data_IF_731380341625
#
_entry.id   IF_731380341625
#
_cell.length_a   1.000
_cell.length_b   1.000
_cell.length_c   1.000
_cell.angle_alpha   90.00
_cell.angle_beta   90.00
_cell.angle_gamma   90.00
#
_symmetry.space_group_name_H-M   'P 1'
#
loop_
_entity.id
_entity.type
_entity.pdbx_description
1 polymer ?
#
# COMPACT_ATOMS: atom_id res chain seq x y z
N UNK A 1 12.13 -25.73 -44.41
CA UNK A 1 12.27 -24.85 -43.00
C UNK A 1 12.12 -25.71 -41.94
N UNK A 2 12.92 -25.82 -41.03
CA UNK A 2 12.61 -26.79 -39.96
C UNK A 2 11.92 -26.37 -38.97
N UNK A 3 11.08 -27.62 -38.48
CA UNK A 3 10.01 -27.62 -37.10
C UNK A 3 10.18 -26.62 -36.15
N UNK A 4 11.72 -26.15 -35.67
CA UNK A 4 12.24 -25.35 -34.96
C UNK A 4 12.35 -23.96 -35.30
N UNK A 5 12.62 -23.51 -36.11
CA UNK A 5 12.35 -22.22 -36.56
C UNK A 5 10.85 -21.90 -36.67
N UNK A 6 9.48 -22.24 -36.71
CA UNK A 6 8.11 -22.27 -36.70
C UNK A 6 7.72 -22.60 -35.23
N UNK A 7 8.94 -23.03 -34.45
CA UNK A 7 8.39 -22.87 -33.07
C UNK A 7 9.01 -21.92 -32.30
N UNK A 8 9.92 -21.46 -33.05
CA UNK A 8 10.93 -20.30 -32.08
C UNK A 8 9.88 -19.35 -32.36
N UNK A 9 9.35 -19.02 -34.07
CA UNK A 9 8.65 -17.73 -34.51
C UNK A 9 6.89 -17.69 -33.75
N UNK A 10 6.54 -18.77 -33.34
CA UNK A 10 5.38 -18.95 -32.28
C UNK A 10 5.83 -18.70 -30.98
N UNK A 11 7.03 -18.99 -30.23
CA UNK A 11 7.19 -18.34 -29.15
C UNK A 11 7.45 -17.01 -28.94
N UNK A 12 7.91 -16.19 -30.21
CA UNK A 12 8.17 -15.15 -30.19
C UNK A 12 6.82 -14.21 -30.37
N UNK A 13 6.14 -14.84 -30.94
CA UNK A 13 4.26 -14.33 -31.20
C UNK A 13 3.59 -14.51 -30.23
N UNK A 14 3.60 -15.65 -29.26
CA UNK A 14 3.38 -15.37 -27.89
C UNK A 14 3.96 -14.16 -27.16
N UNK A 15 5.34 -13.99 -27.18
CA UNK A 15 5.68 -13.32 -26.24
C UNK A 15 5.29 -11.28 -26.85
N UNK A 16 5.06 -11.39 -27.93
CA UNK A 16 4.23 -9.80 -28.45
C UNK A 16 2.99 -9.70 -28.32
N UNK A 17 2.16 -11.10 -27.65
CA UNK A 17 0.76 -10.61 -27.43
C UNK A 17 0.54 -10.59 -26.01
N UNK A 18 1.28 -9.87 -25.33
CA UNK A 18 0.58 -9.54 -23.74
C UNK A 18 -0.15 -8.37 -24.62
N UNK A 19 -1.46 -8.20 -24.27
CA UNK A 19 -1.85 -7.21 -24.21
C UNK A 19 -1.66 -5.79 -23.45
N UNK A 20 -1.83 -4.95 -24.45
CA UNK A 20 -1.22 -3.41 -24.33
C UNK A 20 -2.07 -2.89 -23.46
N UNK A 21 -3.18 -3.44 -22.81
CA UNK A 21 -3.85 -2.93 -22.06
C UNK A 21 -3.82 -3.05 -20.96
N UNK A 22 -2.67 -4.25 -20.50
CA UNK A 22 -2.04 -3.90 -19.01
C UNK A 22 -1.04 -2.89 -18.94
N UNK A 23 -0.78 -2.59 -20.02
CA UNK A 23 0.74 -1.68 -20.52
C UNK A 23 -0.13 -0.31 -20.17
N UNK A 24 -1.41 0.16 -20.51
CA UNK A 24 -1.85 1.31 -20.41
C UNK A 24 -2.07 2.05 -18.88
N UNK A 25 -2.78 0.63 -18.34
CA UNK A 25 -2.91 1.14 -17.05
C UNK A 25 -1.87 1.91 -16.00
N UNK A 26 -0.71 1.37 -16.68
CA UNK A 26 0.74 1.82 -15.59
C UNK A 26 1.46 3.11 -15.84
N UNK A 27 1.07 3.59 -17.00
CA UNK A 27 1.73 4.76 -17.70
C UNK A 27 3.15 4.95 -17.54
N UNK A 28 3.73 4.08 -17.04
CA UNK A 28 5.16 4.08 -17.07
C UNK A 28 6.16 3.32 -18.00
N UNK A 29 6.74 4.02 -18.76
CA UNK A 29 7.39 3.69 -20.25
C UNK A 29 8.21 2.31 -19.52
N UNK A 30 8.35 1.52 -20.15
CA UNK A 30 9.51 0.16 -20.00
C UNK A 30 9.73 -0.38 -21.34
N UNK A 31 10.98 -0.81 -21.38
CA UNK A 31 11.28 -1.91 -22.22
C UNK A 31 11.52 -3.54 -22.32
N UNK A 32 11.67 -4.80 -23.31
CA UNK A 32 12.49 -5.79 -22.47
C UNK A 32 13.52 -5.95 -23.79
N UNK A 33 14.30 -6.03 -22.68
CA UNK A 33 15.91 -6.33 -23.22
C UNK A 33 16.54 -7.45 -22.79
N UNK A 34 16.66 -8.42 -23.59
CA UNK A 34 17.03 -9.63 -23.73
C UNK A 34 15.98 -10.76 -21.96
N UNK A 35 15.32 -10.42 -22.60
CA UNK A 35 14.09 -10.86 -21.20
C UNK A 35 14.19 -9.96 -19.81
N UNK A 36 14.30 -9.14 -19.57
CA UNK A 36 14.61 -8.40 -18.59
C UNK A 36 13.87 -7.20 -18.83
N UNK A 37 12.79 -7.00 -17.90
CA UNK A 37 12.13 -5.61 -17.68
C UNK A 37 13.06 -4.37 -17.28
N UNK A 38 13.52 -3.59 -18.73
CA UNK A 38 14.30 -2.39 -17.62
C UNK A 38 12.98 -1.09 -17.97
N UNK A 39 13.13 -0.36 -16.62
CA UNK A 39 12.35 1.26 -16.95
C UNK A 39 13.06 2.05 -16.57
N UNK A 40 12.63 3.30 -16.79
CA UNK A 40 13.32 4.75 -15.94
C UNK A 40 13.03 4.65 -14.96
N UNK A 41 14.25 4.82 -14.40
CA UNK A 41 14.09 5.56 -12.92
C UNK A 41 14.76 7.27 -13.03
N UNK A 42 13.79 8.15 -12.58
CA UNK A 42 13.62 9.28 -11.85
C UNK A 42 14.90 9.94 -12.15
N UNK A 43 15.50 10.78 -12.52
CA UNK A 43 17.08 11.34 -11.51
C UNK A 43 16.65 12.21 -10.68
N UNK A 44 17.53 12.29 -9.91
CA UNK A 44 17.01 13.46 -8.34
C UNK A 44 17.14 14.58 -9.20
N UNK A 45 16.67 15.63 -8.84
CA UNK A 45 16.75 16.74 -8.91
C UNK A 45 18.19 17.27 -8.03
N UNK A 46 19.06 18.51 -8.57
CA UNK A 46 20.35 18.94 -7.95
C UNK A 46 20.52 19.22 -6.38
N UNK A 47 21.13 18.48 -5.59
CA UNK A 47 20.16 18.76 -4.28
C UNK A 47 19.39 18.17 -3.39
N UNK A 48 19.09 17.13 -4.07
CA UNK A 48 17.84 16.07 -3.77
C UNK A 48 18.39 15.47 -3.38
N UNK A 49 17.96 14.73 -1.67
CA UNK A 49 19.01 13.99 -0.93
C UNK A 49 17.91 12.78 -0.75
N UNK A 50 18.39 11.30 -0.59
CA UNK A 50 17.53 10.26 -0.63
C UNK A 50 16.97 10.26 0.73
N UNK A 51 15.48 9.79 1.14
CA UNK A 51 14.89 9.21 2.16
C UNK A 51 15.16 8.90 2.80
N UNK A 52 16.25 7.95 2.75
CA UNK A 52 16.66 6.85 3.45
C UNK A 52 17.55 7.50 4.97
N UNK A 53 16.95 6.80 5.86
CA UNK A 53 17.28 7.75 7.37
C UNK A 53 16.88 8.91 7.03
N UNK A 54 16.09 9.63 6.62
CA UNK A 54 15.47 10.55 7.16
C UNK A 54 14.91 10.85 8.20
N UNK A 55 15.20 11.59 9.14
CA UNK A 55 14.47 12.09 10.43
C UNK A 55 13.79 13.21 10.38
N UNK A 56 13.21 13.20 11.77
CA UNK A 56 12.21 14.67 12.27
C UNK A 56 12.93 15.45 13.40
N UNK A 57 12.60 16.63 13.77
CA UNK A 57 12.85 16.63 15.46
C UNK A 57 11.59 15.91 15.92
N UNK A 58 11.91 15.59 17.05
CA UNK A 58 11.04 15.18 18.30
C UNK A 58 9.96 16.29 18.26
N UNK A 59 8.23 15.83 17.89
CA UNK A 59 7.69 16.17 18.53
C UNK A 59 6.85 15.68 19.66
N UNK A 60 6.39 16.78 20.25
CA UNK A 60 6.11 16.59 21.99
C UNK A 60 4.37 15.53 21.74
N UNK A 61 3.32 16.13 20.72
CA UNK A 61 2.65 15.85 20.09
C UNK A 61 2.02 15.94 18.66
N UNK A 62 2.02 14.62 18.55
CA UNK A 62 1.63 14.15 17.08
C UNK A 62 0.17 14.14 16.99
N UNK A 63 -0.10 15.51 16.01
CA UNK A 63 -1.31 15.65 15.58
C UNK A 63 -2.12 14.85 14.61
N UNK A 64 -3.01 13.63 14.25
CA UNK A 64 -3.58 13.05 13.36
C UNK A 64 -4.27 13.43 12.77
N UNK A 65 -4.81 13.29 11.32
CA UNK A 65 -6.01 13.23 10.76
C UNK A 65 -6.36 11.85 10.01
N UNK A 66 -7.08 11.11 9.78
CA UNK A 66 -7.44 9.77 9.98
C UNK A 66 -8.37 10.32 8.30
N UNK A 67 -7.90 9.58 7.27
CA UNK A 67 -8.70 9.46 5.86
C UNK A 67 -8.89 7.74 5.68
N UNK A 68 -10.35 7.65 5.26
CA UNK A 68 -10.64 6.11 5.27
C UNK A 68 -11.06 5.34 6.36
N UNK A 69 -12.16 5.60 6.72
CA UNK A 69 -12.82 5.38 7.79
C UNK A 69 -13.85 3.92 7.75
N UNK A 70 -13.40 3.03 6.89
CA UNK A 70 -14.10 1.69 6.22
C UNK A 70 -13.89 0.49 7.35
N UNK A 71 -13.28 -0.53 6.76
CA UNK A 71 -13.00 -1.42 7.35
C UNK A 71 -12.01 -0.87 8.47
N UNK A 72 -10.83 -1.28 8.11
CA UNK A 72 -9.46 -0.68 8.88
C UNK A 72 -9.86 0.48 9.57
N UNK A 73 -10.42 1.47 9.13
CA UNK A 73 -9.94 3.10 10.23
C UNK A 73 -10.86 2.90 11.14
N UNK A 74 -11.71 2.58 11.99
CA UNK A 74 -12.40 2.76 13.15
C UNK A 74 -11.32 1.95 14.33
N UNK A 75 -10.91 0.56 13.54
CA UNK A 75 -9.89 -0.06 14.69
C UNK A 75 -8.51 0.75 14.65
N UNK A 76 -8.33 1.31 13.83
CA UNK A 76 -7.04 2.40 13.85
C UNK A 76 -6.68 3.52 14.54
N UNK A 77 -8.47 4.01 14.45
CA UNK A 77 -8.72 5.43 15.45
C UNK A 77 -8.68 4.71 16.77
N UNK A 78 -9.78 3.78 17.07
CA UNK A 78 -8.91 2.94 18.58
C UNK A 78 -7.80 2.39 19.16
N UNK A 79 -6.70 2.31 18.34
CA UNK A 79 -5.55 1.97 18.79
C UNK A 79 -5.07 3.27 19.02
N UNK A 80 -4.65 4.55 17.85
CA UNK A 80 -3.61 5.36 17.86
C UNK A 80 -4.14 6.45 19.11
N UNK A 81 -5.66 6.79 19.69
CA UNK A 81 -6.09 7.71 20.58
C UNK A 81 -5.29 7.49 22.11
N UNK A 82 -5.40 5.98 21.68
CA UNK A 82 -3.96 5.60 23.64
C UNK A 82 -2.81 5.68 23.04
N UNK A 83 -2.13 5.91 22.19
CA UNK A 83 -0.96 6.49 21.88
C UNK A 83 -0.59 7.11 22.66
N UNK A 84 0.72 7.36 23.60
CA UNK A 84 0.71 8.55 24.46
C UNK A 84 1.94 9.96 23.07
N UNK A 85 1.33 10.90 23.64
CA UNK A 85 1.76 12.01 22.69
C UNK A 85 0.95 12.27 20.80
N UNK A 86 -0.01 11.03 20.68
CA UNK A 86 -0.72 11.06 19.60
C UNK A 86 -1.95 12.15 20.26
N UNK A 87 -3.12 12.68 19.46
CA UNK A 87 -4.10 13.42 19.20
C UNK A 87 -4.57 13.35 17.67
N UNK A 88 -5.72 12.73 17.97
CA UNK A 88 -6.54 12.64 16.37
C UNK A 88 -7.33 13.73 16.96
N UNK A 89 -7.03 14.37 15.63
CA UNK A 89 -7.88 15.94 15.89
C UNK A 89 -8.54 16.44 14.19
N UNK A 90 -9.12 14.92 13.17
CA UNK A 90 -9.58 15.24 12.13
C UNK A 90 -10.02 13.71 11.63
N UNK A 91 -11.10 13.33 11.34
CA UNK A 91 -11.72 12.24 10.52
C UNK A 91 -12.11 12.66 9.33
N UNK A 92 -11.78 11.52 8.28
CA UNK A 92 -12.28 11.73 6.98
C UNK A 92 -12.75 10.61 6.48
N UNK A 93 -14.30 10.58 5.83
CA UNK A 93 -14.43 9.28 5.22
C UNK A 93 -15.33 9.69 3.53
N UNK A 94 -15.64 9.14 2.93
CA UNK A 94 -16.39 9.38 1.61
C UNK A 94 -17.41 9.55 2.27
N UNK A 95 -17.97 8.58 3.02
CA UNK A 95 -19.48 8.41 3.48
C UNK A 95 -19.26 8.81 5.14
N UNK A 96 -19.69 10.23 5.38
CA UNK A 96 -20.12 10.77 6.65
C UNK A 96 -20.60 10.39 7.55
N UNK A 97 -21.41 9.18 7.45
CA UNK A 97 -21.28 8.43 8.76
C UNK A 97 -20.66 7.79 9.30
N UNK A 98 -19.46 7.24 8.35
CA UNK A 98 -18.57 6.08 8.93
C UNK A 98 -17.77 7.09 10.25
N UNK A 99 -17.21 8.94 9.36
CA UNK A 99 -16.21 9.55 10.36
C UNK A 99 -17.50 9.50 11.25
N UNK A 100 -18.52 10.42 11.51
CA UNK A 100 -19.54 10.24 12.73
C UNK A 100 -19.10 8.57 13.96
N UNK A 101 -19.55 7.55 12.94
CA UNK A 101 -18.95 6.39 13.87
C UNK A 101 -17.87 6.36 14.42
N UNK A 102 -16.84 7.13 14.16
CA UNK A 102 -15.14 7.72 14.32
C UNK A 102 -15.50 8.24 15.71
N UNK A 103 -16.02 9.09 15.18
CA UNK A 103 -16.84 10.37 16.48
C UNK A 103 -16.92 9.33 17.69
N UNK A 104 -18.06 8.83 17.53
CA UNK A 104 -18.71 8.33 18.62
C UNK A 104 -17.60 7.29 19.36
N UNK A 105 -16.69 6.60 18.70
CA UNK A 105 -15.57 5.62 19.44
C UNK A 105 -14.69 6.75 20.19
N UNK A 106 -14.33 7.91 19.29
CA UNK A 106 -13.76 9.00 20.68
C UNK A 106 -14.23 9.01 21.60
N UNK A 107 -15.54 10.17 21.50
CA UNK A 107 -16.70 10.32 22.60
C UNK A 107 -16.34 8.90 23.93
N UNK A 108 -16.66 7.75 23.39
CA UNK A 108 -17.37 7.05 24.09
C UNK A 108 -15.97 6.27 25.38
N UNK A 109 -14.65 7.14 24.77
CA UNK A 109 -13.55 6.84 25.30
C UNK A 109 -12.84 8.31 25.70
N UNK A 110 -13.74 8.87 26.35
CA UNK A 110 -13.66 10.44 26.95
C UNK A 110 -11.98 11.17 25.65
N UNK A 111 -12.50 11.16 25.07
CA UNK A 111 -11.36 11.85 23.98
C UNK A 111 -11.70 12.91 23.43
N UNK A 112 -10.79 14.36 23.19
CA UNK A 112 -11.90 15.22 22.64
C UNK A 112 -12.19 14.67 20.94
N UNK A 113 -13.08 15.93 20.90
CA UNK A 113 -13.99 15.82 19.06
C UNK A 113 -12.83 16.47 18.39
N UNK A 114 -12.91 15.25 17.44
CA UNK A 114 -12.05 15.65 16.73
C UNK A 114 -12.85 16.47 15.10
N UNK A 115 -12.46 16.88 13.98
CA UNK A 115 -13.46 17.65 13.10
C UNK A 115 -13.59 16.93 11.44
N UNK A 116 -14.92 16.38 11.53
CA UNK A 116 -15.21 15.71 10.47
C UNK A 116 -15.42 16.21 9.00
N UNK A 117 -14.57 15.57 8.12
CA UNK A 117 -14.88 15.87 6.55
C UNK A 117 -15.41 14.49 6.13
N UNK A 118 -15.81 15.02 4.88
CA UNK A 118 -16.84 13.88 3.76
C UNK A 118 -16.92 14.15 2.29
N UNK A 119 -17.06 13.29 1.66
CA UNK A 119 -17.29 13.51 0.50
C UNK A 119 -15.79 12.89 -0.26
N UNK A 120 -15.95 13.33 -1.74
CA UNK A 120 -14.70 12.49 -2.41
C UNK A 120 -13.43 13.73 -2.40
N UNK A 121 -13.77 14.94 -2.00
CA UNK A 121 -12.88 15.95 -1.78
C UNK A 121 -12.57 16.44 -0.22
N UNK A 122 -13.35 15.64 0.41
CA UNK A 122 -13.06 16.27 2.14
C UNK A 122 -11.61 15.69 2.64
N UNK A 123 -10.67 15.22 1.73
CA UNK A 123 -9.32 14.81 2.15
C UNK A 123 -8.54 16.00 2.06
N UNK A 124 -8.99 16.58 0.69
CA UNK A 124 -8.26 17.92 0.41
C UNK A 124 -8.25 18.85 1.29
N UNK A 125 -9.42 19.20 2.51
CA UNK A 125 -10.02 20.04 3.06
C UNK A 125 -9.37 19.78 4.46
N UNK A 126 -9.17 18.18 4.79
CA UNK A 126 -8.48 18.17 5.84
C UNK A 126 -7.32 18.57 5.99
N UNK A 127 -6.04 17.79 4.58
CA UNK A 127 -5.29 18.33 4.73
C UNK A 127 -4.51 19.79 4.25
N UNK A 128 -5.80 20.94 4.33
CA UNK A 128 -5.28 22.18 4.29
C UNK A 128 -5.06 22.97 5.78
N UNK A 129 -5.33 21.49 6.86
CA UNK A 129 -5.44 22.32 8.24
C UNK A 129 -4.05 22.67 8.49
N UNK A 130 -3.78 23.55 9.71
CA UNK A 130 -2.29 23.96 9.40
C UNK A 130 -1.89 22.85 11.03
N UNK A 131 -3.27 22.55 12.04
CA UNK A 131 -3.08 21.78 13.25
C UNK A 131 -3.01 20.43 12.68
N UNK A 132 -2.45 19.57 11.32
CA UNK A 132 -2.58 17.95 11.39
C UNK A 132 -0.72 18.15 10.98
N UNK A 133 -0.25 17.03 11.90
CA UNK A 133 1.01 16.54 11.24
C UNK A 133 1.20 15.83 10.94
N UNK A 134 0.10 14.54 10.95
CA UNK A 134 0.44 13.17 10.34
C UNK A 134 -1.14 13.27 9.88
N UNK A 135 -1.03 12.39 8.32
CA UNK A 135 -2.30 11.49 7.93
C UNK A 135 -1.95 10.04 7.83
N UNK A 136 -2.95 9.76 8.64
CA UNK A 136 -3.15 8.28 8.87
C UNK A 136 -4.14 7.80 7.61
N UNK A 137 -3.54 7.06 6.91
CA UNK A 137 -4.49 6.53 5.21
C UNK A 137 -4.88 5.26 5.43
N UNK A 138 -6.05 5.07 5.00
CA UNK A 138 -6.99 3.79 5.13
C UNK A 138 -8.08 4.25 4.08
N UNK A 139 -7.77 4.20 2.85
CA UNK A 139 -8.63 4.33 1.71
C UNK A 139 -8.45 3.05 1.01
N UNK A 140 -9.08 2.93 -0.03
CA UNK A 140 -9.16 1.89 -1.14
C UNK A 140 -7.87 2.06 -1.62
N UNK A 141 -7.21 1.77 -2.47
CA UNK A 141 -6.34 1.30 -3.06
C UNK A 141 -6.01 2.41 -4.07
N UNK A 142 -6.92 3.05 -4.72
CA UNK A 142 -6.95 4.12 -6.18
C UNK A 142 -6.59 5.40 -5.33
N UNK A 143 -7.09 5.43 -3.86
CA UNK A 143 -6.74 7.03 -3.41
C UNK A 143 -5.64 6.83 -2.29
N UNK A 144 -5.07 6.17 -2.21
CA UNK A 144 -3.72 5.83 -0.96
C UNK A 144 -3.13 6.61 -1.39
N UNK A 145 -2.82 6.85 -2.58
CA UNK A 145 -1.53 7.81 -3.56
C UNK A 145 -1.70 8.90 -3.68
N UNK A 146 -2.99 9.14 -3.82
CA UNK A 146 -3.69 10.74 -4.15
C UNK A 146 -3.83 11.49 -2.55
N UNK A 147 -4.13 10.70 -1.85
CA UNK A 147 -4.56 11.63 -0.49
C UNK A 147 -2.76 11.57 0.29
N UNK A 148 -2.21 10.65 -0.17
CA UNK A 148 -0.63 10.72 0.50
C UNK A 148 0.07 11.71 -0.15
N UNK A 149 -0.19 12.26 -1.45
CA UNK A 149 0.10 13.24 -1.80
C UNK A 149 0.18 14.38 -1.76
N UNK A 150 -1.18 14.77 -1.43
CA UNK A 150 -2.30 15.64 -0.73
C UNK A 150 -1.90 15.89 0.29
N UNK A 151 -1.34 14.89 1.29
CA UNK A 151 -1.01 15.21 2.56
C UNK A 151 0.56 16.16 2.36
N UNK A 152 1.36 15.33 1.66
CA UNK A 152 2.87 15.57 1.34
C UNK A 152 2.81 17.28 0.55
N UNK A 153 2.25 17.24 0.37
CA UNK A 153 2.07 18.76 -0.87
C UNK A 153 1.61 19.53 0.35
N UNK A 154 1.39 19.70 1.35
CA UNK A 154 0.20 20.63 1.83
C UNK A 154 1.08 20.12 3.46
N UNK A 155 2.63 19.71 3.55
CA UNK A 155 3.32 19.95 4.49
C UNK A 155 3.16 18.42 5.86
N UNK A 156 2.27 17.65 5.42
CA UNK A 156 1.87 16.49 6.50
C UNK A 156 2.94 15.72 6.26
N UNK A 157 3.47 14.78 7.21
CA UNK A 157 4.20 13.65 6.80
C UNK A 157 2.77 12.62 6.63
N UNK A 158 3.36 11.58 5.78
CA UNK A 158 1.81 10.53 5.13
C UNK A 158 2.06 8.92 6.05
N UNK A 159 1.09 7.95 6.78
CA UNK A 159 1.01 7.16 7.21
C UNK A 159 0.13 6.44 6.44
N UNK A 160 0.66 5.11 5.19
CA UNK A 160 -0.17 4.80 4.48
C UNK A 160 -0.71 2.93 4.88
N UNK A 161 -1.65 2.38 4.61
CA UNK A 161 -1.83 1.21 4.47
C UNK A 161 -1.72 0.50 3.52
N UNK A 162 -1.37 -1.11 3.64
CA UNK A 162 -0.99 -1.26 2.27
C UNK A 162 -2.01 -1.44 1.30
N UNK A 163 -1.33 -1.38 -0.05
CA UNK A 163 -0.27 -1.06 -0.65
C UNK A 163 -0.18 0.67 -0.24
N UNK A 164 1.39 0.96 -0.64
CA UNK A 164 1.09 2.38 -1.08
C UNK A 164 1.06 3.07 -2.00
N UNK A 165 1.23 2.31 -2.72
CA UNK A 165 0.47 2.74 -4.68
C UNK A 165 0.69 1.21 -5.06
N UNK A 166 -0.08 1.75 -6.70
CA UNK A 166 -0.37 0.32 -7.35
C UNK A 166 0.05 0.62 -8.57
N UNK A 167 1.17 1.37 -8.91
CA UNK A 167 1.70 1.58 -10.16
C UNK A 167 3.05 2.33 -9.97
N UNK A 168 3.94 2.32 -10.77
CA UNK A 168 5.26 2.32 -10.42
C UNK A 168 5.44 4.05 -10.71
N UNK A 169 4.81 4.71 -11.37
CA UNK A 169 4.34 6.23 -11.26
C UNK A 169 4.18 6.74 -9.98
N UNK A 170 3.56 6.25 -9.30
CA UNK A 170 2.57 6.84 -7.85
C UNK A 170 3.93 6.49 -6.70
N UNK A 171 4.28 5.31 -7.05
CA UNK A 171 5.86 5.20 -6.09
C UNK A 171 6.55 5.61 -6.59
N UNK A 172 7.52 6.42 -7.33
CA UNK A 172 8.35 6.86 -7.64
C UNK A 172 8.09 8.53 -6.87
N UNK A 173 6.61 8.76 -7.69
CA UNK A 173 6.31 10.36 -7.21
C UNK A 173 6.29 10.74 -5.67
N UNK A 174 5.40 9.71 -4.99
CA UNK A 174 5.88 9.55 -3.48
C UNK A 174 7.21 9.62 -2.71
N UNK A 175 8.09 8.96 -3.45
CA UNK A 175 9.24 8.60 -3.45
C UNK A 175 10.06 10.18 -3.56
N UNK A 176 9.73 10.72 -4.41
CA UNK A 176 9.86 12.44 -5.08
C UNK A 176 9.90 13.32 -4.07
N UNK A 177 8.40 13.15 -3.51
CA UNK A 177 7.77 14.17 -2.98
C UNK A 177 8.78 14.04 -1.49
N UNK A 178 8.61 13.05 -0.67
CA UNK A 178 9.11 12.50 0.46
C UNK A 178 10.65 13.33 0.21
N UNK A 179 11.47 12.79 -0.84
CA UNK A 179 12.87 13.55 -1.04
C UNK A 179 13.20 14.96 -0.54
N UNK A 180 11.67 15.44 -1.77
CA UNK A 180 11.71 17.15 -1.94
C UNK A 180 11.02 17.69 -0.90
N UNK A 181 10.07 17.07 0.09
CA UNK A 181 9.52 18.11 1.24
C UNK A 181 10.22 17.66 2.76
N UNK A 182 10.91 16.71 2.68
CA UNK A 182 12.06 15.97 4.04
C UNK A 182 10.53 15.73 4.58
N UNK A 183 9.64 14.99 4.13
CA UNK A 183 8.29 14.56 5.19
C UNK A 183 8.76 13.09 5.29
N UNK A 184 8.03 12.39 6.37
CA UNK A 184 8.17 10.91 6.14
C UNK A 184 7.09 10.63 5.31
N UNK A 185 6.83 9.58 4.30
CA UNK A 185 6.19 8.48 3.58
C UNK A 185 6.02 7.25 3.76
N UNK A 186 5.41 6.54 5.25
CA UNK A 186 5.70 5.60 5.26
C UNK A 186 4.65 4.59 5.50
N UNK A 187 4.87 3.22 4.38
CA UNK A 187 3.64 2.14 4.50
C UNK A 187 3.62 1.63 5.44
N UNK A 188 2.66 1.12 5.86
CA UNK A 188 2.07 1.03 7.50
C UNK A 188 2.45 -0.83 7.24
N UNK A 189 3.39 -1.42 6.65
CA UNK A 189 2.90 -2.98 6.49
C UNK A 189 3.36 -3.73 7.95
N UNK A 190 2.06 -4.03 8.18
CA UNK A 190 1.95 -4.53 10.07
C UNK A 190 3.02 -5.66 10.17
N UNK A 191 3.18 -6.70 9.28
CA UNK A 191 4.21 -7.37 9.49
C UNK A 191 5.31 -7.41 10.13
N UNK A 192 5.92 -6.48 9.44
CA UNK A 192 7.20 -6.29 9.84
C UNK A 192 7.17 -5.95 10.89
N UNK A 193 6.17 -5.25 11.73
CA UNK A 193 6.59 -5.44 13.29
C UNK A 193 5.63 -5.91 14.46
N UNK A 194 5.01 -7.64 13.85
CA UNK A 194 4.42 -8.70 14.61
C UNK A 194 6.19 -8.98 15.81
N UNK A 195 5.71 -9.75 16.83
CA UNK A 195 6.68 -9.89 17.65
C UNK A 195 7.63 -11.57 16.69
N UNK A 196 7.64 -11.69 16.35
CA UNK A 196 8.41 -13.24 15.66
C UNK A 196 9.68 -12.14 14.82
N UNK A 197 8.90 -11.34 13.33
CA UNK A 197 9.50 -10.49 12.62
C UNK A 197 10.32 -9.80 13.25
N UNK A 198 9.83 -8.87 14.27
CA UNK A 198 10.77 -8.00 15.20
C UNK A 198 12.08 -8.97 15.82
N UNK A 199 11.88 -9.76 16.16
CA UNK A 199 12.32 -10.83 16.96
C UNK A 199 13.55 -11.60 15.65
N UNK A 200 13.00 -12.07 15.09
CA UNK A 200 13.94 -12.26 14.03
C UNK A 200 14.70 -11.39 13.04
N UNK A 201 14.23 -10.48 12.74
CA UNK A 201 15.00 -8.72 12.36
C UNK A 201 16.14 -8.80 13.13
N UNK A 202 16.07 -8.80 14.95
CA UNK A 202 17.02 -8.19 15.93
C UNK A 202 18.54 -9.54 15.87
N UNK A 203 17.86 -10.63 15.88
CA UNK A 203 18.29 -11.94 15.82
C UNK A 203 19.70 -12.03 14.70
N UNK A 204 18.88 -11.51 13.35
CA UNK A 204 19.56 -11.22 12.14
C UNK A 204 20.91 -10.37 12.45
N UNK A 205 20.24 -9.10 12.76
CA UNK A 205 21.38 -7.59 12.85
C UNK A 205 22.45 -8.11 14.24
N UNK A 206 21.82 -9.22 14.53
CA UNK A 206 23.29 -9.83 15.87
C UNK A 206 24.05 -10.50 15.24
N UNK A 207 23.72 -10.80 13.84
CA UNK A 207 24.54 -12.11 13.51
C UNK A 207 24.24 -13.43 13.82
N UNK A 208 23.00 -13.98 14.76
CA UNK A 208 22.96 -15.29 15.36
C UNK A 208 22.92 -16.07 14.17
N UNK A 209 22.52 -15.90 12.85
CA UNK A 209 21.84 -16.60 11.92
C UNK A 209 23.27 -16.73 10.62
N UNK A 210 24.35 -15.95 11.08
CA UNK A 210 25.45 -15.84 10.53
C UNK A 210 24.78 -15.08 9.03
N UNK A 211 25.66 -15.47 7.92
CA UNK A 211 25.20 -14.96 6.49
C UNK A 211 23.75 -15.43 6.08
N UNK A 212 22.60 -14.97 6.39
CA UNK A 212 20.93 -15.41 5.78
C UNK A 212 21.32 -15.08 3.78
N UNK A 213 21.26 -16.88 3.72
CA UNK A 213 21.31 -17.29 2.33
C UNK A 213 20.03 -17.25 1.64
N UNK A 214 19.13 -17.36 2.06
CA UNK A 214 17.72 -17.61 1.85
C UNK A 214 16.66 -17.28 2.82
N UNK A 215 15.48 -16.48 2.54
CA UNK A 215 14.62 -16.02 3.60
C UNK A 215 13.01 -16.81 2.51
N UNK A 216 12.20 -16.95 3.05
CA UNK A 216 10.84 -17.28 2.64
C UNK A 216 9.76 -16.39 3.21
N UNK A 217 9.01 -15.93 2.99
CA UNK A 217 7.77 -15.33 3.27
C UNK A 217 6.13 -16.06 2.41
N UNK A 218 5.59 -15.76 3.12
CA UNK A 218 3.58 -16.30 2.37
C UNK A 218 2.69 -15.00 3.71
N UNK A 219 1.88 -15.07 2.18
CA UNK A 219 0.40 -14.32 2.66
C UNK A 219 -0.43 -15.35 2.08
N UNK A 220 -0.88 -16.27 3.24
CA UNK A 220 -1.88 -16.82 2.88
C UNK A 220 -3.27 -17.33 3.77
N UNK A 221 -4.21 -16.92 3.34
CA UNK A 221 -5.50 -16.56 3.87
C UNK A 221 -6.70 -17.27 3.39
N UNK A 222 -7.30 -17.90 4.15
CA UNK A 222 -8.82 -18.24 4.23
C UNK A 222 -9.47 -17.17 4.20
N UNK A 223 -10.47 -16.58 2.97
CA UNK A 223 -11.18 -15.11 3.10
C UNK A 223 -12.66 -15.68 2.52
N UNK A 224 -13.06 -16.68 2.69
CA UNK A 224 -14.27 -16.64 2.74
C UNK A 224 -15.56 -16.23 3.53
N UNK A 225 -15.21 -16.09 4.65
CA UNK A 225 -15.77 -15.45 5.75
C UNK A 225 -16.22 -13.88 4.87
N UNK A 226 -14.86 -13.35 4.52
CA UNK A 226 -14.94 -11.66 4.20
C UNK A 226 -15.57 -11.89 2.58
N UNK A 227 -15.99 -12.75 1.85
CA UNK A 227 -16.90 -12.81 0.42
C UNK A 227 -18.04 -12.71 0.35
N UNK A 228 -18.98 -11.91 1.89
CA UNK A 228 -20.43 -11.06 1.88
C UNK A 228 -20.10 -9.62 1.71
N UNK A 229 -18.51 -9.36 2.04
CA UNK A 229 -18.17 -8.00 2.13
C UNK A 229 -17.58 -7.77 0.79
N UNK A 230 -16.77 -8.46 0.12
CA UNK A 230 -16.86 -7.95 -1.38
C UNK A 230 -17.87 -8.12 -2.55
N UNK A 231 -19.06 -8.93 -2.18
CA UNK A 231 -20.05 -8.67 -2.92
C UNK A 231 -21.49 -7.54 -2.25
N UNK A 232 -20.97 -7.22 -1.50
CA UNK A 232 -22.12 -6.10 -1.07
C UNK A 232 -21.92 -4.67 -1.59
N UNK A 233 -22.64 -4.40 -2.58
CA UNK A 233 -22.78 -3.10 -3.32
C UNK A 233 -22.61 -1.94 -2.54
N UNK A 234 -21.83 -0.65 -3.06
CA UNK A 234 -22.10 0.20 -2.33
C UNK A 234 -23.55 1.29 -2.43
N UNK A 235 -23.28 2.29 -2.00
CA UNK A 235 -24.54 3.25 -2.39
C UNK A 235 -24.65 3.55 -3.99
N UNK A 236 -23.67 3.21 -5.13
CA UNK A 236 -23.69 3.53 -6.21
C UNK A 236 -23.42 2.56 -7.39
N UNK A 237 -24.19 1.28 -6.54
CA UNK A 237 -24.69 -0.17 -6.85
C UNK A 237 -23.02 -0.83 -7.00
N UNK A 238 -22.08 -0.03 -7.15
CA UNK A 238 -20.81 -0.70 -7.31
C UNK A 238 -20.29 -1.74 -6.23
N UNK A 239 -19.63 -3.03 -6.89
CA UNK A 239 -18.93 -4.23 -5.75
C UNK A 239 -18.16 -3.39 -4.89
N UNK A 240 -17.58 -4.19 -3.82
CA UNK A 240 -16.78 -3.90 -3.17
C UNK A 240 -15.50 -4.10 -4.15
N UNK A 241 -14.84 -2.78 -3.85
CA UNK A 241 -13.33 -2.26 -4.19
C UNK A 241 -12.15 -3.36 -4.58
N UNK A 242 -12.04 -3.92 -3.57
CA UNK A 242 -11.12 -5.33 -3.40
C UNK A 242 -11.31 -6.62 -4.74
N UNK A 243 -12.91 -6.70 -4.98
CA UNK A 243 -13.76 -7.90 -5.72
C UNK A 243 -13.17 -6.96 -7.12
N UNK A 244 -13.47 -5.77 -7.52
CA UNK A 244 -12.72 -5.21 -9.08
C UNK A 244 -11.61 -5.59 -8.93
N UNK A 245 -10.87 -5.16 -8.36
CA UNK A 245 -9.30 -5.56 -8.42
C UNK A 245 -8.65 -6.99 -7.96
N UNK A 246 -9.56 -8.13 -7.33
CA UNK A 246 -9.16 -9.20 -7.77
C UNK A 246 -9.60 -9.61 -9.27
N UNK A 247 -10.78 -9.06 -10.06
CA UNK A 247 -11.22 -9.59 -11.15
C UNK A 247 -10.30 -9.10 -12.32
N UNK A 248 -9.88 -8.04 -12.16
CA UNK A 248 -9.10 -7.17 -12.95
C UNK A 248 -7.38 -7.21 -13.04
N UNK A 249 -6.57 -7.56 -12.01
CA UNK A 249 -6.20 -7.73 -12.04
C UNK A 249 -5.19 -9.32 -11.10
N UNK A 250 -3.94 -9.54 -12.01
CA UNK A 250 -3.80 -10.64 -11.70
C UNK A 250 -2.57 -10.75 -11.01
N UNK A 251 -1.92 -11.72 -10.40
CA UNK A 251 -1.10 -11.94 -8.96
C UNK A 251 -1.22 -11.91 -7.68
N UNK A 252 -0.03 -11.64 -7.01
CA UNK A 252 -0.15 -11.38 -5.55
C UNK A 252 -0.57 -9.75 -5.29
N UNK A 253 -2.13 -9.74 -4.54
CA UNK A 253 -1.99 -8.37 -4.61
C UNK A 253 -1.65 -7.93 -2.55
N UNK A 254 -0.89 -8.89 -2.18
CA UNK A 254 -0.46 -9.00 -0.98
C UNK A 254 1.10 -9.17 -0.66
N UNK A 255 1.49 -9.22 -1.64
CA UNK A 255 2.87 -9.86 -1.52
C UNK A 255 4.03 -8.82 -0.38
N UNK A 256 3.50 -7.57 -0.13
CA UNK A 256 3.72 -6.73 1.11
C UNK A 256 4.07 -7.56 2.45
N UNK A 257 3.00 -8.22 2.86
CA UNK A 257 3.28 -9.23 3.61
C UNK A 257 4.34 -10.15 3.95
N UNK A 258 4.90 -10.64 2.65
CA UNK A 258 5.37 -12.01 3.06
C UNK A 258 6.76 -11.14 2.57
N UNK A 259 6.83 -10.13 1.76
CA UNK A 259 8.12 -9.62 1.45
C UNK A 259 8.82 -9.11 2.39
N UNK A 260 7.81 -7.96 3.02
CA UNK A 260 8.15 -6.57 4.00
C UNK A 260 9.14 -7.13 5.05
N UNK A 261 8.74 -8.21 5.78
CA UNK A 261 9.72 -8.70 6.88
C UNK A 261 11.27 -8.99 6.45
N UNK A 262 11.41 -10.11 5.08
CA UNK A 262 12.61 -10.69 4.59
C UNK A 262 13.50 -9.19 3.76
N UNK A 263 12.74 -8.27 3.04
CA UNK A 263 13.52 -7.26 2.79
C UNK A 263 14.10 -7.03 3.94
N UNK A 264 13.30 -6.95 5.10
CA UNK A 264 14.23 -5.92 6.17
C UNK A 264 15.49 -7.15 7.03
N UNK A 265 15.38 -8.04 7.16
CA UNK A 265 15.81 -9.41 7.31
C UNK A 265 17.46 -9.41 6.12
N UNK A 266 17.11 -9.29 5.10
CA UNK A 266 18.05 -8.97 3.85
C UNK A 266 18.46 -7.53 3.86
N UNK A 267 18.08 -6.47 4.48
CA UNK A 267 18.76 -5.42 4.11
C UNK A 267 18.64 -4.73 2.58
N UNK A 268 17.52 -5.44 2.13
CA UNK A 268 17.27 -4.76 0.90
C UNK A 268 16.81 -3.34 0.96
N UNK A 269 17.57 -2.77 0.04
CA UNK A 269 18.43 -1.12 -0.25
C UNK A 269 18.77 -0.45 1.05
N UNK A 270 19.79 -1.20 1.68
CA UNK A 270 20.22 -0.89 3.28
C UNK A 270 21.64 -1.75 2.82
N UNK A 271 22.01 -2.48 1.75
CA UNK A 271 23.27 -3.16 1.97
C UNK A 271 23.40 -3.87 0.44
N UNK A 272 22.10 -4.78 0.47
CA UNK A 272 21.06 -5.98 -0.53
C UNK A 272 20.31 -4.95 -1.90
N UNK A 273 20.30 -5.35 -2.80
CA UNK A 273 19.66 -5.32 -3.93
C UNK A 273 18.75 -6.29 -4.08
N UNK A 274 17.74 -6.58 -5.17
CA UNK A 274 16.72 -7.35 -5.73
C UNK A 274 17.45 -7.02 -7.32
N UNK A 275 18.10 -8.35 -7.65
CA UNK A 275 18.20 -8.51 -9.00
C UNK A 275 17.04 -9.03 -10.15
N UNK A 276 16.80 -10.09 -9.32
CA UNK A 276 15.89 -11.16 -10.56
C UNK A 276 14.67 -10.95 -9.72
N UNK A 277 13.02 -10.49 -10.40
CA UNK A 277 11.76 -11.46 -10.27
C UNK A 277 11.79 -12.84 -10.84
N UNK A 278 11.21 -13.69 -10.58
CA UNK A 278 10.10 -15.02 -11.10
C UNK A 278 8.72 -14.70 -10.53
N UNK A 279 7.94 -14.40 -11.04
CA UNK A 279 6.63 -14.59 -10.81
C UNK A 279 5.50 -15.99 -11.52
N UNK A 280 5.10 -16.84 -10.92
CA UNK A 280 4.14 -17.77 -11.31
C UNK A 280 2.88 -17.64 -10.73
N UNK A 281 1.67 -18.09 -11.53
CA UNK A 281 0.46 -18.11 -11.24
C UNK A 281 -0.15 -19.67 -11.15
N UNK A 282 -1.18 -19.66 -10.47
CA UNK A 282 -2.00 -20.84 -11.17
C UNK A 282 -3.75 -20.59 -11.65
N UNK A 283 -4.49 -21.23 -12.00
CA UNK A 283 -6.00 -20.68 -12.40
C UNK A 283 -6.54 -21.03 -10.93
N UNK A 284 -7.72 -19.74 -10.98
CA UNK A 284 -8.49 -19.25 -9.95
C UNK A 284 -9.20 -20.31 -10.04
N UNK A 285 -9.86 -21.08 -8.55
CA UNK A 285 -10.41 -22.63 -8.39
C UNK A 285 -11.37 -22.09 -7.44
N UNK A 286 -11.51 -21.20 -6.30
CA UNK A 286 -12.21 -20.77 -5.15
C UNK A 286 -12.77 -20.24 -5.30
N UNK A 287 -12.84 -18.96 -6.07
CA UNK A 287 -13.48 -17.94 -6.67
C UNK A 287 -14.66 -18.11 -7.26
N UNK A 288 -14.42 -19.27 -8.93
CA UNK A 288 -15.04 -19.41 -9.30
C UNK A 288 -16.73 -20.21 -8.29
N UNK A 289 -16.39 -20.91 -8.03
CA UNK A 289 -17.06 -21.98 -6.76
C UNK A 289 -17.67 -21.19 -5.87
N UNK A 290 -17.05 -20.27 -5.51
CA UNK A 290 -17.95 -18.87 -4.60
C UNK A 290 -19.00 -18.48 -5.21
N UNK A 291 -18.36 -17.93 -6.73
CA UNK A 291 -19.31 -16.91 -7.37
C UNK A 291 -20.52 -18.23 -7.51
N UNK A 292 -20.11 -18.96 -8.37
CA UNK A 292 -21.26 -20.57 -8.64
C UNK A 292 -22.72 -20.20 -7.10
N UNK A 293 -21.32 -20.57 -5.64
CA UNK A 293 -22.67 -20.65 -4.34
C UNK A 293 -23.51 -19.63 -4.08
N UNK A 294 -23.09 -17.91 -4.32
CA UNK A 294 -23.96 -17.00 -4.12
C UNK A 294 -24.40 -16.09 -5.24
N UNK A 295 -24.51 -16.45 -6.28
CA UNK A 295 -24.89 -15.99 -7.42
C UNK A 295 -25.73 -17.13 -8.13
N UNK A 296 -25.24 -18.19 -7.73
CA UNK A 296 -26.51 -19.05 -8.63
C UNK A 296 -27.51 -19.85 -8.13
#
# INVERSE_FOLDING_TARGET
MTKNKVLLALLAVVFLALPQSLCAQFNWKYTVEKGKIVTEVPQRAPGQTTALQLTTPKMPVVRVGFVGLGMRGPSAVERWMHIPGIEVVALCDYEAKRAEACQKILRDNSMPAAAIYSGEEGYKELCKRKDIDLVYIATDWDHHFLVAKCAMENGKHAAIEVPSAINLREIWTLIDLSEKTRLHCVMLENCCYDFFELNSLNMAQKGVFGDVIYAQGAYKHELSSFWKYYWKKNAQDKLGWRLEYNKDYRGDLYATHGLGPIAQVLNIHRGDRMRTLVAMDTKSFNGKKLVEKYTG
#
